data_IF_733002056056
#
_entry.id   IF_733002056056
#
_cell.length_a   1.000
_cell.length_b   1.000
_cell.length_c   1.000
_cell.angle_alpha   90.00
_cell.angle_beta   90.00
_cell.angle_gamma   90.00
#
_symmetry.space_group_name_H-M   'P 1'
#
loop_
_entity.id
_entity.type
_entity.pdbx_description
1 polymer ?
#
# COMPACT_ATOMS: atom_id res chain seq x y z
N UNK A 1 -24.78 15.98 -60.22
CA UNK A 1 -26.47 16.32 -59.53
C UNK A 1 -26.16 15.66 -58.24
N UNK A 2 -25.65 16.58 -57.56
CA UNK A 2 -25.59 16.52 -56.10
C UNK A 2 -27.15 15.69 -55.46
N UNK A 3 -27.15 14.69 -55.19
CA UNK A 3 -28.19 13.90 -54.32
C UNK A 3 -28.26 14.73 -53.05
N UNK A 4 -29.11 15.36 -52.74
CA UNK A 4 -29.66 16.11 -51.30
C UNK A 4 -30.02 15.22 -50.88
N UNK A 5 -29.29 14.47 -49.56
CA UNK A 5 -29.96 13.40 -48.94
C UNK A 5 -30.58 14.66 -47.35
N UNK A 6 -32.10 14.43 -48.27
CA UNK A 6 -33.06 15.23 -47.26
C UNK A 6 -33.07 14.28 -45.24
N UNK A 7 -32.18 15.08 -44.35
CA UNK A 7 -31.77 14.32 -43.37
C UNK A 7 -33.42 14.69 -42.83
N UNK A 8 -33.66 12.97 -42.32
CA UNK A 8 -35.60 12.41 -42.02
C UNK A 8 -35.13 12.91 -40.72
N UNK A 9 -36.22 12.24 -40.13
CA UNK A 9 -36.72 12.58 -38.58
C UNK A 9 -36.09 10.75 -38.00
N UNK A 10 -35.95 9.86 -38.77
CA UNK A 10 -35.42 8.85 -38.65
C UNK A 10 -34.02 8.79 -38.41
N UNK A 11 -33.31 9.47 -38.94
CA UNK A 11 -31.84 9.77 -39.10
C UNK A 11 -31.43 11.32 -37.72
N UNK A 12 -32.61 11.76 -36.83
CA UNK A 12 -32.26 12.29 -35.85
C UNK A 12 -32.80 11.55 -35.03
N UNK A 13 -33.29 10.58 -35.10
CA UNK A 13 -33.75 9.39 -33.97
C UNK A 13 -32.36 8.71 -33.89
N UNK A 14 -31.69 8.71 -35.02
CA UNK A 14 -30.46 7.17 -34.72
C UNK A 14 -29.82 8.02 -34.53
N UNK A 15 -29.40 9.87 -34.57
CA UNK A 15 -28.01 10.67 -34.32
C UNK A 15 -28.40 10.41 -32.78
N UNK A 16 -29.54 10.92 -31.99
CA UNK A 16 -30.32 10.75 -30.40
C UNK A 16 -30.25 9.14 -30.00
N UNK A 17 -30.24 8.59 -30.26
CA UNK A 17 -29.98 7.34 -29.66
C UNK A 17 -28.46 6.96 -29.59
N UNK A 18 -27.51 7.02 -30.64
CA UNK A 18 -26.06 6.98 -30.76
C UNK A 18 -25.36 7.78 -29.20
N UNK A 19 -25.68 9.16 -29.48
CA UNK A 19 -25.79 9.95 -28.84
C UNK A 19 -26.03 9.55 -26.64
N UNK A 20 -27.11 9.00 -26.78
CA UNK A 20 -27.58 8.58 -25.87
C UNK A 20 -27.20 7.21 -25.21
N UNK A 21 -26.79 6.19 -26.25
CA UNK A 21 -25.68 5.34 -25.75
C UNK A 21 -24.42 5.49 -25.49
N UNK A 22 -24.09 6.52 -26.32
CA UNK A 22 -22.41 6.95 -25.73
C UNK A 22 -22.51 7.56 -24.55
N UNK A 23 -23.28 8.02 -24.17
CA UNK A 23 -23.38 8.90 -22.96
C UNK A 23 -23.63 8.15 -21.65
N UNK A 24 -24.38 6.65 -21.81
CA UNK A 24 -24.66 5.77 -21.28
C UNK A 24 -23.25 4.73 -20.63
N UNK A 25 -22.52 4.85 -21.97
CA UNK A 25 -22.09 4.05 -22.00
C UNK A 25 -20.33 4.74 -21.10
N UNK A 26 -19.89 5.80 -21.20
CA UNK A 26 -19.03 6.91 -20.85
C UNK A 26 -19.31 7.08 -19.26
N UNK A 27 -20.94 6.78 -18.55
CA UNK A 27 -21.40 6.97 -17.49
C UNK A 27 -20.84 6.09 -16.86
N UNK A 28 -21.28 4.73 -17.42
CA UNK A 28 -21.09 2.79 -16.40
C UNK A 28 -19.89 3.28 -16.64
N UNK A 29 -18.36 3.30 -17.42
CA UNK A 29 -17.26 3.43 -17.48
C UNK A 29 -16.64 4.42 -16.11
N UNK A 30 -17.35 5.79 -16.00
CA UNK A 30 -16.53 6.69 -15.14
C UNK A 30 -17.34 5.96 -13.80
N UNK A 31 -18.32 5.00 -13.76
CA UNK A 31 -19.18 4.04 -12.34
C UNK A 31 -18.19 3.25 -12.19
N UNK A 32 -17.21 2.18 -12.81
CA UNK A 32 -16.74 1.14 -12.94
C UNK A 32 -15.50 1.67 -12.52
N UNK A 33 -14.77 2.92 -12.73
CA UNK A 33 -13.26 3.11 -12.42
C UNK A 33 -13.41 4.05 -11.09
N UNK A 34 -14.39 4.85 -10.73
CA UNK A 34 -15.22 5.00 -9.19
C UNK A 34 -15.21 3.95 -8.42
N UNK A 35 -15.65 2.50 -8.55
CA UNK A 35 -15.54 1.48 -7.63
C UNK A 35 -14.65 1.24 -7.67
N UNK A 36 -13.45 1.17 -8.63
CA UNK A 36 -12.48 0.45 -9.11
C UNK A 36 -11.42 1.15 -8.21
N UNK A 37 -11.52 2.33 -8.02
CA UNK A 37 -10.58 3.28 -6.93
C UNK A 37 -11.43 3.37 -5.76
N UNK A 38 -12.66 2.96 -5.24
CA UNK A 38 -13.31 2.22 -4.03
C UNK A 38 -12.33 1.06 -3.44
N UNK A 39 -12.91 0.09 -4.31
CA UNK A 39 -11.91 -1.20 -3.99
C UNK A 39 -10.70 -1.06 -4.19
N UNK A 40 -9.82 -0.56 -4.37
CA UNK A 40 -8.61 -0.44 -4.47
C UNK A 40 -7.86 0.37 -2.89
N UNK A 41 -9.18 1.73 -2.98
CA UNK A 41 -8.71 2.53 -1.25
C UNK A 41 -9.34 1.68 -0.46
N UNK A 42 -10.15 0.97 -0.21
CA UNK A 42 -10.60 -0.06 0.82
C UNK A 42 -9.23 -1.03 1.08
N UNK A 43 -8.53 -0.79 2.36
CA UNK A 43 -8.05 -1.58 2.69
C UNK A 43 -7.79 -2.82 3.02
N UNK A 44 -7.52 -3.75 2.76
CA UNK A 44 -7.87 -5.22 2.84
C UNK A 44 -8.13 -5.34 4.49
N UNK A 45 -9.33 -5.63 5.11
CA UNK A 45 -9.12 -5.45 7.02
C UNK A 45 -7.96 -6.49 7.08
N UNK A 46 -7.93 -7.40 6.97
CA UNK A 46 -6.78 -8.50 6.84
C UNK A 46 -5.49 -7.61 7.50
N UNK A 47 -5.03 -6.69 6.55
CA UNK A 47 -3.76 -5.94 6.45
C UNK A 47 -4.07 -5.09 7.31
N UNK A 48 -4.93 -4.59 7.47
CA UNK A 48 -5.08 -3.77 8.97
C UNK A 48 -5.17 -4.03 10.03
N UNK A 49 -6.02 -5.56 10.15
CA UNK A 49 -5.76 -6.13 11.54
C UNK A 49 -4.52 -6.71 12.02
N UNK A 50 -3.46 -7.35 10.96
CA UNK A 50 -2.18 -7.15 10.78
C UNK A 50 -0.87 -6.74 11.63
N UNK A 51 -1.70 -5.26 10.96
CA UNK A 51 -1.00 -4.26 11.17
C UNK A 51 -0.69 -3.83 12.33
N UNK A 52 -2.22 -3.43 13.11
CA UNK A 52 -2.33 -2.89 14.25
C UNK A 52 -1.73 -4.16 15.32
N UNK A 53 -2.07 -5.29 14.88
CA UNK A 53 -1.86 -6.39 16.02
C UNK A 53 -0.07 -6.40 16.41
N UNK A 54 0.78 -6.51 14.92
CA UNK A 54 2.59 -6.32 14.99
C UNK A 54 2.47 -5.47 15.73
N UNK A 55 2.47 -4.26 15.66
CA UNK A 55 2.47 -2.98 16.30
C UNK A 55 1.80 -3.13 17.85
N UNK A 56 1.09 -3.50 18.35
CA UNK A 56 0.55 -4.10 19.91
C UNK A 56 1.16 -4.94 20.21
N UNK A 57 1.96 -5.83 19.57
CA UNK A 57 2.39 -6.90 20.34
C UNK A 57 3.54 -6.46 20.81
N UNK A 58 4.58 -5.59 19.61
CA UNK A 58 5.87 -5.09 19.52
C UNK A 58 5.68 -3.97 21.11
N UNK A 59 4.77 -3.22 21.03
CA UNK A 59 4.49 -2.19 22.28
C UNK A 59 4.56 -3.53 23.75
N UNK A 60 4.07 -4.58 23.68
CA UNK A 60 3.44 -5.14 24.87
C UNK A 60 4.73 -5.76 25.08
N UNK A 61 5.39 -6.40 24.06
CA UNK A 61 6.81 -6.60 23.79
C UNK A 61 8.20 -5.84 24.93
N UNK A 62 7.64 -4.62 24.80
CA UNK A 62 8.68 -3.35 25.73
C UNK A 62 9.43 -2.80 24.53
N UNK A 63 9.00 -2.69 23.07
CA UNK A 63 9.47 -1.83 22.24
C UNK A 63 9.01 -0.05 22.61
N UNK A 64 10.55 0.42 22.30
CA UNK A 64 10.05 1.97 22.39
C UNK A 64 8.93 2.35 20.94
N UNK A 65 8.04 3.05 21.17
CA UNK A 65 6.87 3.66 20.47
C UNK A 65 7.33 4.48 18.71
N UNK A 66 8.18 4.79 19.16
CA UNK A 66 9.13 5.43 18.03
C UNK A 66 9.90 4.14 16.63
N UNK A 67 9.72 3.22 16.75
CA UNK A 67 10.59 1.88 16.79
C UNK A 67 9.72 0.97 16.71
N UNK A 68 8.75 0.83 17.59
CA UNK A 68 7.61 -0.24 16.75
C UNK A 68 6.91 -0.58 15.21
N UNK A 69 6.63 1.12 14.80
CA UNK A 69 6.39 0.64 13.66
C UNK A 69 7.10 0.35 12.08
N UNK A 70 8.30 0.97 12.81
CA UNK A 70 9.35 0.11 11.91
C UNK A 70 9.48 -1.58 11.72
N UNK A 71 9.99 -1.71 13.08
CA UNK A 71 10.11 -3.16 13.71
C UNK A 71 8.97 -4.56 13.31
N UNK A 72 7.38 -3.96 12.86
CA UNK A 72 6.63 -4.56 12.18
C UNK A 72 7.18 -5.37 11.24
N UNK A 73 7.81 -4.43 10.67
CA UNK A 73 8.36 -4.85 9.22
C UNK A 73 9.59 -6.53 9.22
N UNK A 74 9.39 -6.70 10.31
CA UNK A 74 10.53 -8.04 10.94
C UNK A 74 9.88 -8.92 11.24
N UNK A 75 7.85 -8.84 11.28
CA UNK A 75 6.80 -9.74 11.72
C UNK A 75 5.99 -10.30 10.92
N UNK A 76 6.02 -11.43 10.72
CA UNK A 76 5.57 -12.47 9.26
C UNK A 76 3.70 -12.13 10.02
N UNK A 77 2.88 -12.55 9.06
CA UNK A 77 1.50 -12.42 9.42
C UNK A 77 1.39 -14.51 9.45
N UNK A 78 0.69 -14.21 10.75
CA UNK A 78 0.47 -15.43 11.06
C UNK A 78 -0.70 -15.83 12.02
N UNK A 79 -0.50 -16.70 13.12
CA UNK A 79 -1.46 -16.63 14.29
C UNK A 79 -1.22 -15.53 15.00
N UNK A 80 -1.86 -14.77 15.78
CA UNK A 80 -1.35 -14.43 17.35
C UNK A 80 -0.95 -14.58 17.70
N UNK A 81 -0.35 -15.82 18.21
CA UNK A 81 0.32 -16.50 18.89
C UNK A 81 1.97 -16.72 18.33
N UNK A 82 1.91 -16.38 16.88
CA UNK A 82 3.17 -16.57 16.21
C UNK A 82 3.83 -15.11 16.42
N UNK A 83 2.60 -13.89 16.23
CA UNK A 83 2.85 -12.62 15.91
C UNK A 83 3.91 -12.37 17.60
N UNK A 84 3.17 -12.72 18.56
CA UNK A 84 3.29 -12.72 19.99
C UNK A 84 4.88 -12.90 20.06
N UNK A 85 4.89 -13.95 19.83
CA UNK A 85 6.72 -14.77 19.83
C UNK A 85 7.61 -13.98 19.35
N UNK A 86 7.13 -14.09 17.83
CA UNK A 86 8.06 -12.90 17.15
C UNK A 86 8.42 -11.76 17.69
N UNK A 87 7.17 -11.09 18.01
CA UNK A 87 7.85 -10.06 18.65
C UNK A 87 8.32 -9.82 20.18
N UNK A 88 8.15 -10.80 20.92
CA UNK A 88 9.13 -11.08 22.22
C UNK A 88 10.69 -11.40 21.89
N UNK A 89 10.62 -12.32 20.42
CA UNK A 89 12.13 -12.34 20.32
C UNK A 89 12.62 -11.31 19.82
N UNK A 90 11.74 -10.60 18.92
CA UNK A 90 12.53 -8.95 18.71
C UNK A 90 13.03 -8.44 19.73
N UNK A 91 12.32 -8.45 20.46
CA UNK A 91 12.64 -7.43 21.56
C UNK A 91 13.47 -6.96 22.56
N UNK A 92 13.56 -9.13 22.68
CA UNK A 92 15.23 -9.23 23.22
C UNK A 92 16.26 -9.26 22.55
N UNK A 93 16.21 -9.53 21.74
CA UNK A 93 17.36 -9.31 20.46
C UNK A 93 17.70 -7.75 20.21
N UNK A 94 16.77 -6.58 20.07
CA UNK A 94 17.21 -5.82 20.47
C UNK A 94 17.44 -5.03 21.66
N UNK A 95 16.60 -5.21 22.88
CA UNK A 95 17.30 -5.04 24.05
C UNK A 95 18.45 -5.33 24.24
N UNK A 96 18.86 -6.74 23.33
CA UNK A 96 20.65 -7.04 24.11
C UNK A 96 21.67 -6.29 23.08
N UNK A 97 21.10 -5.19 22.33
CA UNK A 97 22.15 -4.12 21.41
C UNK A 97 22.23 -3.44 22.49
N UNK A 98 23.15 -3.83 23.76
CA UNK A 98 24.05 -2.88 24.51
C UNK A 98 25.43 -2.79 23.98
N UNK A 99 25.33 -1.62 23.10
CA UNK A 99 26.53 -0.85 23.09
C UNK A 99 27.97 -1.82 22.41
N UNK A 100 27.82 -1.93 20.98
CA UNK A 100 28.95 -1.77 20.67
C UNK A 100 29.09 -0.87 19.97
N UNK A 101 29.76 -0.17 21.02
CA UNK A 101 30.12 1.78 20.71
C UNK A 101 31.82 0.90 20.55
N UNK A 102 32.20 0.40 19.38
CA UNK A 102 33.20 0.48 18.58
C UNK A 102 33.93 1.62 18.13
N UNK A 103 34.13 2.74 18.72
CA UNK A 103 34.34 4.18 18.21
C UNK A 103 36.16 3.57 18.73
N UNK A 104 36.52 2.85 17.26
CA UNK A 104 37.82 2.95 16.78
C UNK A 104 37.45 3.25 15.52
N UNK A 105 38.69 4.57 15.80
CA UNK A 105 39.26 5.23 14.97
C UNK A 105 39.60 4.46 14.03
N UNK A 106 39.62 3.91 13.18
CA UNK A 106 40.70 3.23 12.33
C UNK A 106 41.40 4.71 11.88
N UNK A 107 43.00 4.36 12.18
CA UNK A 107 43.81 5.35 11.76
C UNK A 107 43.80 5.23 10.35
N UNK A 108 43.49 6.44 9.49
CA UNK A 108 43.71 6.29 8.30
C UNK A 108 44.97 5.72 7.67
N UNK A 109 45.15 5.17 7.38
CA UNK A 109 46.44 4.56 6.44
C UNK A 109 46.86 5.65 5.49
N UNK A 110 47.50 6.14 5.61
CA UNK A 110 48.55 6.63 4.69
C UNK A 110 48.77 5.84 3.76
N UNK A 111 48.55 5.80 2.79
CA UNK A 111 49.21 5.25 1.57
C UNK A 111 50.78 5.49 1.33
N UNK A 112 51.35 4.90 1.47
CA UNK A 112 53.05 5.00 0.76
C UNK A 112 53.39 4.68 -0.33
N UNK A 113 53.22 4.91 -1.00
CA UNK A 113 53.51 4.52 -2.52
C UNK A 113 55.10 4.77 -2.92
N UNK A 114 55.81 4.63 -2.07
CA UNK A 114 56.90 4.55 -1.96
C UNK A 114 57.80 3.23 -1.82
#
# INVERSE_FOLDING_TARGET
>A
MSEEKMFTQEDVDRIVQERLKRARAKAEREREEAQAELDARLPDYKELYFSELKYLKLLKAGFPMEKAERATKYIHDGTPEEVERQAKELAEHAGHSKQTKTSEKQPKGKWNPF
#
